data_IF_616596497993
#
_entry.id   IF_616596497993
#
_cell.length_a   1.000
_cell.length_b   1.000
_cell.length_c   1.000
_cell.angle_alpha   90.00
_cell.angle_beta   90.00
_cell.angle_gamma   90.00
#
_symmetry.space_group_name_H-M   'P 1'
#
loop_
_entity.id
_entity.type
_entity.pdbx_description
1 polymer ?
#
# COMPACT_ATOMS: atom_id res chain seq x y z
N UNK A 1 -19.13 71.77 20.75
CA UNK A 1 -19.70 70.47 20.65
C UNK A 1 -19.27 70.09 19.40
N UNK A 2 -18.76 69.65 18.85
CA UNK A 2 -18.84 69.04 17.47
C UNK A 2 -17.20 67.84 17.49
N UNK A 3 -17.80 66.60 17.62
CA UNK A 3 -16.64 65.83 17.67
C UNK A 3 -16.48 65.37 15.80
N UNK A 4 -15.60 65.36 15.63
CA UNK A 4 -15.18 64.84 13.96
C UNK A 4 -14.58 63.07 14.34
N UNK A 5 -15.31 62.36 13.95
CA UNK A 5 -14.84 60.64 13.93
C UNK A 5 -14.36 60.61 12.44
N UNK A 6 -13.19 60.38 12.01
CA UNK A 6 -12.75 59.85 10.72
C UNK A 6 -12.78 58.54 10.81
N UNK A 7 -13.88 57.75 9.53
CA UNK A 7 -13.91 56.29 9.47
C UNK A 7 -12.81 56.23 8.58
N UNK A 8 -12.02 54.73 8.74
CA UNK A 8 -10.87 54.28 8.10
C UNK A 8 -11.53 52.75 7.42
N UNK A 9 -12.11 52.73 6.48
CA UNK A 9 -12.41 51.67 5.48
C UNK A 9 -11.45 50.82 5.47
N UNK A 10 -11.28 49.38 5.90
CA UNK A 10 -10.15 48.31 5.37
C UNK A 10 -11.35 47.58 4.62
N UNK A 11 -10.73 48.01 3.22
CA UNK A 11 -10.85 47.16 2.34
C UNK A 11 -10.25 45.73 2.07
N UNK A 12 -11.23 44.37 2.54
CA UNK A 12 -10.79 42.83 2.29
C UNK A 12 -10.57 42.44 1.82
N UNK A 13 -9.59 42.14 0.36
CA UNK A 13 -8.94 41.34 -0.85
C UNK A 13 -9.45 39.98 -0.81
N UNK A 14 -10.48 39.30 -1.29
CA UNK A 14 -10.40 38.27 -1.47
C UNK A 14 -9.29 37.39 -2.13
N UNK A 15 -8.75 36.72 -2.07
CA UNK A 15 -7.66 35.74 -2.76
C UNK A 15 -8.80 34.66 -3.41
N UNK A 16 -9.34 34.52 -4.65
CA UNK A 16 -10.28 33.67 -4.76
C UNK A 16 -9.12 32.72 -5.25
N UNK A 17 -9.08 31.30 -4.67
CA UNK A 17 -8.11 30.14 -5.29
C UNK A 17 -8.40 29.59 -6.78
N UNK A 18 -7.84 29.91 -8.30
CA UNK A 18 -8.35 29.22 -9.21
C UNK A 18 -7.62 28.41 -8.86
N UNK A 19 -8.50 26.95 -9.03
CA UNK A 19 -8.15 25.45 -9.74
C UNK A 19 -7.64 25.58 -10.71
N UNK A 20 -6.37 25.22 -10.89
CA UNK A 20 -6.24 25.22 -12.39
C UNK A 20 -6.01 23.90 -12.75
N UNK A 21 -7.18 23.46 -13.51
CA UNK A 21 -7.14 22.01 -13.72
C UNK A 21 -5.68 21.35 -14.19
N UNK A 22 -5.55 20.30 -13.21
CA UNK A 22 -4.53 19.23 -13.62
C UNK A 22 -5.28 18.59 -14.20
N UNK A 23 -4.42 18.18 -15.91
CA UNK A 23 -4.54 17.72 -16.06
C UNK A 23 -3.57 16.47 -15.94
N UNK A 24 -3.89 14.40 -15.56
CA UNK A 24 -3.62 14.27 -15.03
C UNK A 24 -2.32 13.53 -16.45
N UNK A 25 -1.42 13.97 -16.65
CA UNK A 25 -0.29 13.33 -17.54
C UNK A 25 -0.10 12.03 -16.96
N UNK A 26 -0.55 10.83 -17.99
CA UNK A 26 0.37 9.33 -18.05
C UNK A 26 1.88 9.47 -18.51
N UNK A 27 2.36 9.44 -17.42
CA UNK A 27 3.93 9.50 -16.89
C UNK A 27 4.76 8.62 -17.59
N UNK A 28 4.10 7.12 -17.25
CA UNK A 28 4.61 5.93 -18.02
C UNK A 28 3.46 4.90 -17.81
N UNK A 29 3.45 3.64 -18.25
CA UNK A 29 3.18 2.47 -17.98
C UNK A 29 4.26 1.27 -17.30
N UNK A 30 4.71 1.33 -16.16
CA UNK A 30 5.97 0.50 -16.03
C UNK A 30 4.92 -1.02 -15.46
N UNK A 31 5.64 -2.26 -16.69
CA UNK A 31 5.27 -3.61 -16.61
C UNK A 31 5.09 -4.25 -15.32
N UNK A 32 4.48 -4.97 -13.96
CA UNK A 32 4.63 -5.49 -13.10
C UNK A 32 4.31 -7.21 -12.89
N UNK A 33 4.99 -7.79 -12.07
CA UNK A 33 4.25 -9.12 -11.99
C UNK A 33 4.08 -9.12 -9.84
N UNK A 34 3.19 -10.26 -9.40
CA UNK A 34 2.82 -10.75 -8.76
C UNK A 34 3.05 -12.06 -8.40
N UNK A 35 3.94 -12.12 -7.24
CA UNK A 35 4.52 -13.80 -6.97
C UNK A 35 4.04 -14.61 -5.49
N UNK A 36 3.95 -15.63 -5.32
CA UNK A 36 3.85 -16.23 -4.40
C UNK A 36 4.94 -18.04 -4.49
N UNK A 37 4.57 -18.82 -3.06
CA UNK A 37 5.20 -19.75 -3.42
C UNK A 37 4.82 -20.76 -4.48
N UNK A 38 3.00 -20.36 -5.05
CA UNK A 38 2.39 -20.84 -6.03
C UNK A 38 3.56 -21.18 -7.45
N UNK A 39 4.79 -19.96 -7.78
CA UNK A 39 5.25 -19.81 -8.73
C UNK A 39 6.42 -20.89 -8.81
N UNK A 40 6.70 -21.13 -7.85
CA UNK A 40 8.30 -22.02 -7.25
C UNK A 40 9.71 -21.10 -7.82
N UNK A 41 10.46 -21.99 -8.78
CA UNK A 41 11.67 -20.98 -8.92
C UNK A 41 11.19 -20.18 -9.93
N UNK A 42 11.17 -18.24 -9.40
CA UNK A 42 11.17 -17.80 -10.95
C UNK A 42 12.15 -17.24 -11.18
N UNK A 43 12.59 -16.93 -12.13
CA UNK A 43 13.89 -16.56 -13.04
C UNK A 43 13.13 -14.61 -13.21
N UNK A 44 13.71 -14.27 -12.44
CA UNK A 44 13.50 -12.69 -12.58
C UNK A 44 14.56 -12.14 -13.32
N UNK A 45 15.46 -12.72 -14.05
CA UNK A 45 16.54 -12.04 -15.15
C UNK A 45 15.70 -12.05 -16.32
N UNK A 46 15.30 -12.97 -16.60
CA UNK A 46 13.92 -13.24 -17.67
C UNK A 46 13.19 -12.64 -18.06
N UNK A 47 12.40 -12.24 -16.45
CA UNK A 47 11.21 -11.32 -16.12
C UNK A 47 12.17 -9.74 -16.49
N UNK A 48 13.03 -9.25 -16.16
CA UNK A 48 13.45 -8.11 -16.41
C UNK A 48 13.96 -7.87 -17.52
N UNK A 49 14.34 -8.82 -18.61
CA UNK A 49 14.73 -8.69 -19.93
C UNK A 49 13.33 -8.63 -20.80
N UNK A 50 12.63 -9.48 -20.25
CA UNK A 50 10.99 -9.18 -20.79
C UNK A 50 10.57 -7.62 -20.32
N UNK A 51 10.57 -7.30 -19.92
CA UNK A 51 10.01 -5.73 -19.70
C UNK A 51 9.63 -5.31 -18.29
N UNK A 52 9.53 -6.38 -17.50
CA UNK A 52 9.07 -6.35 -16.12
C UNK A 52 10.10 -5.60 -15.64
N UNK A 53 9.57 -4.10 -14.96
CA UNK A 53 10.09 -3.20 -13.90
C UNK A 53 9.43 -3.36 -12.17
N UNK A 54 8.99 -4.24 -11.97
CA UNK A 54 8.68 -4.28 -10.67
C UNK A 54 7.99 -5.43 -10.19
N UNK A 55 8.25 -5.85 -9.02
CA UNK A 55 7.66 -6.99 -8.83
C UNK A 55 6.36 -7.34 -7.31
N UNK A 56 5.46 -7.57 -6.75
CA UNK A 56 5.12 -8.11 -5.33
C UNK A 56 5.15 -9.26 -5.30
N UNK A 57 5.47 -9.53 -3.65
CA UNK A 57 5.79 -10.64 -3.47
C UNK A 57 5.38 -11.26 -2.09
N UNK A 58 4.29 -12.00 -2.25
CA UNK A 58 3.78 -12.70 -0.93
C UNK A 58 4.61 -12.62 0.47
N UNK A 59 4.63 -12.32 1.66
CA UNK A 59 5.20 -12.07 2.60
C UNK A 59 4.51 -13.08 3.13
N UNK A 60 3.28 -12.79 3.88
CA UNK A 60 2.19 -13.24 5.03
C UNK A 60 0.84 -13.57 4.37
N UNK A 61 0.18 -14.13 5.24
CA UNK A 61 -1.19 -14.60 4.92
C UNK A 61 -1.89 -14.72 6.32
N UNK A 62 -2.71 -14.30 7.04
CA UNK A 62 -3.38 -14.19 8.10
C UNK A 62 -2.49 -13.41 9.87
N UNK A 63 -2.21 -14.46 10.34
CA UNK A 63 -1.09 -14.24 11.79
C UNK A 63 -0.27 -15.60 11.58
N UNK A 64 -0.62 -16.10 10.97
CA UNK A 64 0.25 -17.75 11.22
C UNK A 64 1.45 -17.87 9.92
N UNK A 65 1.10 -17.95 8.80
CA UNK A 65 1.75 -18.22 7.59
C UNK A 65 2.84 -17.19 6.83
N UNK A 66 4.14 -17.82 7.26
CA UNK A 66 5.04 -16.52 6.06
C UNK A 66 4.88 -17.49 4.89
N UNK A 67 5.33 -16.89 3.77
CA UNK A 67 5.29 -17.70 2.30
C UNK A 67 6.78 -18.02 2.50
N UNK A 68 7.18 -19.53 2.00
CA UNK A 68 8.15 -19.97 2.40
C UNK A 68 9.16 -19.62 1.05
N UNK A 69 8.84 -18.77 -0.13
CA UNK A 69 9.58 -18.26 -0.76
C UNK A 69 9.98 -16.88 -1.24
N UNK A 70 9.24 -16.53 -0.03
CA UNK A 70 9.50 -14.75 0.31
C UNK A 70 10.91 -14.49 0.50
N UNK A 71 11.50 -15.00 0.75
CA UNK A 71 13.04 -14.50 1.21
C UNK A 71 13.86 -14.51 -0.18
N UNK A 72 13.53 -15.78 -0.98
CA UNK A 72 14.12 -16.47 -1.78
C UNK A 72 13.84 -15.24 -2.95
N UNK A 73 12.36 -15.06 -2.97
CA UNK A 73 11.85 -13.93 -4.21
C UNK A 73 12.29 -12.65 -4.37
N UNK A 74 12.56 -11.94 -3.13
CA UNK A 74 12.84 -10.67 -2.13
C UNK A 74 13.88 -9.91 -2.84
N UNK A 75 15.13 -11.01 -2.61
CA UNK A 75 16.95 -11.20 -2.74
C UNK A 75 16.62 -11.03 -4.15
N UNK A 76 15.95 -12.37 -5.06
CA UNK A 76 16.33 -12.52 -6.31
C UNK A 76 15.64 -12.02 -7.70
N UNK A 77 14.44 -10.74 -6.85
CA UNK A 77 14.07 -9.43 -7.70
C UNK A 77 14.39 -8.50 -7.26
N UNK A 78 15.12 -7.79 -6.40
CA UNK A 78 16.23 -7.05 -6.36
C UNK A 78 17.51 -7.20 -6.61
N UNK A 79 17.93 -8.61 -6.98
CA UNK A 79 19.55 -8.76 -7.56
C UNK A 79 19.41 -8.94 -9.40
N UNK A 80 18.03 -8.86 -9.80
CA UNK A 80 17.74 -8.48 -11.30
C UNK A 80 17.39 -7.14 -11.49
N UNK A 81 17.69 -6.44 -10.64
CA UNK A 81 17.06 -4.80 -10.57
C UNK A 81 15.90 -4.49 -10.70
N UNK A 82 15.00 -5.19 -10.37
CA UNK A 82 13.72 -5.04 -10.47
C UNK A 82 13.09 -4.35 -8.70
N UNK A 83 12.32 -3.27 -9.20
CA UNK A 83 11.75 -2.32 -8.19
C UNK A 83 10.83 -3.70 -7.25
N UNK A 84 10.36 -3.63 -5.67
CA UNK A 84 10.12 -4.69 -5.66
C UNK A 84 9.17 -4.60 -3.92
N UNK A 85 8.31 -5.18 -3.84
CA UNK A 85 7.51 -4.51 -2.35
C UNK A 85 7.38 -6.12 -2.22
N UNK A 86 6.30 -6.37 -1.12
CA UNK A 86 5.81 -7.33 -0.63
C UNK A 86 3.99 -7.14 -0.50
N UNK A 87 3.11 -8.29 -0.15
CA UNK A 87 2.06 -8.18 -0.42
C UNK A 87 1.32 -9.16 0.93
N UNK A 88 0.42 -8.63 1.95
CA UNK A 88 0.02 -9.50 2.77
C UNK A 88 -1.11 -10.20 2.35
N UNK A 89 -2.00 -11.36 2.11
CA UNK A 89 -2.97 -11.53 2.36
C UNK A 89 -3.66 -11.81 3.18
N UNK A 90 -5.30 -11.43 3.51
CA UNK A 90 -5.80 -10.76 4.29
C UNK A 90 -6.92 -11.77 5.13
N UNK A 91 -6.99 -12.01 6.11
CA UNK A 91 -8.13 -12.87 6.76
C UNK A 91 -8.87 -12.31 7.96
N UNK A 92 -10.13 -11.32 7.41
CA UNK A 92 -10.29 -10.05 8.54
C UNK A 92 -11.01 -11.12 9.49
N UNK A 93 -11.69 -12.33 9.11
CA UNK A 93 -12.45 -13.08 10.26
C UNK A 93 -11.62 -14.07 11.47
N UNK A 94 -9.81 -13.51 11.12
CA UNK A 94 -9.27 -14.39 12.19
C UNK A 94 -8.81 -13.39 12.93
N UNK A 95 -8.21 -12.12 13.10
CA UNK A 95 -7.67 -11.11 14.08
C UNK A 95 -8.45 -9.70 13.59
N UNK A 96 -7.61 -8.58 14.45
CA UNK A 96 -7.74 -7.48 13.33
C UNK A 96 -6.77 -6.55 12.49
N UNK A 97 -7.17 -6.15 12.15
CA UNK A 97 -6.75 -5.25 10.70
C UNK A 97 -4.91 -4.63 11.67
N UNK A 98 -5.00 -4.43 12.90
CA UNK A 98 -3.61 -3.98 13.27
C UNK A 98 -2.24 -5.38 13.26
N UNK A 99 -3.40 -6.36 14.12
CA UNK A 99 -2.58 -7.87 14.55
C UNK A 99 -1.86 -8.17 12.89
N UNK A 100 -2.72 -8.45 12.04
CA UNK A 100 -1.99 -8.43 10.20
C UNK A 100 -1.22 -7.51 10.01
N UNK A 101 -1.40 -6.22 10.05
CA UNK A 101 -0.20 -5.55 9.90
C UNK A 101 0.94 -5.53 10.03
N UNK A 102 0.84 -5.90 11.63
CA UNK A 102 1.95 -6.02 12.48
C UNK A 102 2.86 -7.18 12.17
N UNK A 103 2.19 -8.14 12.39
CA UNK A 103 2.34 -9.24 11.53
C UNK A 103 3.25 -9.11 9.96
N UNK A 104 3.09 -8.50 9.35
CA UNK A 104 3.25 -8.39 8.00
C UNK A 104 4.44 -7.36 8.35
N UNK A 105 4.39 -6.48 8.47
CA UNK A 105 5.52 -5.54 8.78
C UNK A 105 6.96 -6.52 9.75
N UNK A 106 6.63 -7.58 10.58
CA UNK A 106 7.39 -7.92 11.44
C UNK A 106 8.07 -9.09 10.17
N UNK A 107 7.99 -9.57 8.85
CA UNK A 107 7.62 -10.75 8.17
C UNK A 107 7.87 -10.47 6.54
N UNK A 108 8.45 -9.62 6.65
CA UNK A 108 8.55 -8.55 5.40
C UNK A 108 7.99 -7.62 4.57
N UNK A 109 7.18 -7.05 5.34
CA UNK A 109 6.02 -6.04 4.92
C UNK A 109 6.75 -4.71 5.09
N UNK A 110 7.68 -4.53 5.53
CA UNK A 110 8.52 -3.47 6.28
C UNK A 110 8.61 -2.40 4.52
N UNK A 111 8.77 -0.87 4.66
CA UNK A 111 9.24 -0.24 3.79
C UNK A 111 10.40 0.87 4.28
N UNK A 112 11.24 1.49 2.86
CA UNK A 112 12.65 2.71 3.74
C UNK A 112 12.56 3.09 1.88
N UNK A 113 12.63 4.22 2.20
CA UNK A 113 12.84 4.99 1.26
C UNK A 113 13.98 5.17 0.08
N UNK A 114 14.49 3.67 0.34
CA UNK A 114 15.97 3.27 -1.02
C UNK A 114 15.98 3.19 -2.19
N UNK A 115 14.86 3.73 -2.81
CA UNK A 115 14.46 4.04 -4.14
C UNK A 115 14.01 2.52 -4.71
N UNK A 116 13.84 1.77 -4.30
CA UNK A 116 13.82 -0.07 -5.06
C UNK A 116 12.77 -0.55 -4.22
N UNK A 117 12.43 -0.29 -2.91
CA UNK A 117 10.90 -0.65 -2.11
C UNK A 117 9.83 0.17 -2.19
N UNK A 118 8.81 -0.73 -3.01
CA UNK A 118 7.26 -0.64 -3.03
C UNK A 118 7.05 -0.35 -1.12
N UNK A 119 6.22 0.59 -1.10
CA UNK A 119 4.96 0.73 -0.18
C UNK A 119 4.18 -1.01 -0.29
N UNK A 120 3.94 -1.94 0.96
CA UNK A 120 3.31 -2.90 1.31
C UNK A 120 2.09 -2.94 0.85
N UNK A 121 1.05 -3.85 0.26
CA UNK A 121 0.31 -3.85 -0.53
C UNK A 121 -0.70 -5.05 0.53
N UNK A 122 -1.90 -4.61 0.90
CA UNK A 122 -3.04 -5.37 1.40
C UNK A 122 -3.61 -6.12 0.37
N UNK A 123 -3.71 -7.45 0.37
CA UNK A 123 -4.30 -8.20 -0.57
C UNK A 123 -5.50 -8.53 -0.35
N UNK A 124 -7.16 -7.53 -0.27
CA UNK A 124 -8.19 -8.14 0.55
C UNK A 124 -8.98 -8.47 -0.52
N UNK A 125 -9.72 -9.70 -0.31
CA UNK A 125 -9.87 -10.09 -1.92
C UNK A 125 -11.15 -11.57 -1.64
N UNK A 126 -11.47 -12.49 -2.11
CA UNK A 126 -12.52 -13.38 -1.84
C UNK A 126 -12.01 -14.20 -0.80
N UNK A 127 -12.93 -14.61 -0.09
CA UNK A 127 -12.58 -15.60 0.95
C UNK A 127 -12.93 -17.05 0.12
N UNK A 128 -11.47 -17.94 -0.06
CA UNK A 128 -10.99 -18.85 -0.57
C UNK A 128 -11.78 -20.20 -0.18
N UNK A 129 -12.10 -20.01 1.14
CA UNK A 129 -12.66 -21.48 1.97
C UNK A 129 -13.50 -20.92 3.29
N UNK A 130 -13.93 -19.87 2.75
CA UNK A 130 -15.29 -19.52 3.85
C UNK A 130 -16.38 -18.81 3.25
N UNK A 131 -16.75 -17.84 4.61
CA UNK A 131 -17.95 -17.30 4.20
C UNK A 131 -17.71 -16.14 2.96
N UNK A 132 -18.61 -15.66 2.29
CA UNK A 132 -18.66 -14.18 1.40
C UNK A 132 -18.19 -12.80 2.36
N UNK A 133 -17.38 -12.35 1.88
CA UNK A 133 -16.69 -11.12 3.03
C UNK A 133 -16.18 -11.71 4.19
N UNK A 134 -15.65 -12.75 4.00
CA UNK A 134 -15.41 -13.35 5.59
C UNK A 134 -16.53 -13.37 6.85
N UNK A 135 -17.71 -13.73 6.50
CA UNK A 135 -18.90 -13.37 7.31
C UNK A 135 -19.10 -11.83 7.66
N UNK A 136 -18.07 -10.60 7.73
CA UNK A 136 -18.15 -9.46 8.17
C UNK A 136 -19.78 -8.76 7.46
N UNK A 137 -20.10 -8.23 8.08
CA UNK A 137 -20.86 -6.74 7.20
C UNK A 137 -20.03 -5.55 6.60
N UNK A 138 -20.31 -4.50 6.18
CA UNK A 138 -19.85 -3.89 5.13
C UNK A 138 -18.91 -3.09 5.75
N UNK A 139 -19.78 -2.23 7.14
CA UNK A 139 -18.95 -1.52 8.22
C UNK A 139 -17.96 -2.09 8.68
N UNK A 140 -18.01 -3.64 9.67
CA UNK A 140 -16.95 -4.34 9.87
C UNK A 140 -15.93 -4.13 8.92
N UNK A 141 -16.23 -4.99 7.50
CA UNK A 141 -14.58 -4.78 7.04
C UNK A 141 -14.12 -3.36 6.92
N UNK A 142 -14.38 -2.33 6.44
CA UNK A 142 -14.36 -1.08 6.78
C UNK A 142 -13.39 -0.67 7.58
N UNK A 143 -14.09 -1.21 8.92
CA UNK A 143 -13.07 -0.89 10.11
C UNK A 143 -12.18 -2.07 10.04
N UNK A 144 -11.79 -3.32 9.90
CA UNK A 144 -10.75 -3.81 9.39
C UNK A 144 -9.88 -3.61 8.55
N UNK A 145 -10.27 -2.91 7.32
CA UNK A 145 -9.69 -2.08 6.70
C UNK A 145 -8.45 -1.11 6.96
N UNK A 146 -9.39 -0.07 7.58
CA UNK A 146 -8.76 1.35 8.50
C UNK A 146 -8.01 1.03 9.51
N UNK A 147 -8.36 -0.52 10.14
CA UNK A 147 -7.14 -0.51 11.21
C UNK A 147 -6.16 -1.23 10.65
N UNK A 148 -5.88 -2.02 10.17
CA UNK A 148 -4.85 -2.10 8.66
C UNK A 148 -3.69 -1.29 8.63
N UNK A 149 -4.67 -0.51 7.59
CA UNK A 149 -4.38 0.51 7.09
C UNK A 149 -3.36 1.82 8.09
N UNK A 150 -4.09 1.76 8.99
CA UNK A 150 -3.65 2.79 10.05
C UNK A 150 -2.15 2.37 10.57
N UNK A 151 -2.54 1.23 11.16
CA UNK A 151 -1.15 0.59 11.76
C UNK A 151 -0.21 0.37 11.03
N UNK A 152 -0.57 -0.18 9.64
CA UNK A 152 0.79 0.18 8.75
C UNK A 152 1.13 1.32 8.44
N UNK A 153 0.97 2.31 7.76
CA UNK A 153 1.07 4.00 7.86
C UNK A 153 1.86 4.51 9.22
N UNK A 154 1.59 4.20 10.38
CA UNK A 154 2.03 4.67 11.70
C UNK A 154 3.30 3.98 11.63
N UNK A 155 3.76 2.85 11.16
CA UNK A 155 4.69 2.61 11.21
C UNK A 155 6.49 2.71 10.28
N UNK A 156 5.29 2.92 8.85
CA UNK A 156 6.36 3.06 7.81
C UNK A 156 5.85 4.45 7.10
N UNK A 157 4.87 5.12 7.39
CA UNK A 157 4.92 6.62 6.77
C UNK A 157 4.40 6.47 5.29
N UNK A 158 3.74 5.03 4.92
CA UNK A 158 3.37 5.24 3.70
C UNK A 158 1.96 3.88 3.79
#
# INVERSE_FOLDING_TARGET
>A
MMRISTLVTLSLVTMSAVAVPHTLEKRAIPMGIDVSHFQGAVNFEAAKANGISFAYIKATEGTTFIDPEFNTNYVAAANAGLIRGAYHFAHPDVSSGAAQANFFLAHGGGWSSDGITLPGTLDIEFNPSGAECYGLSASAMVAWIKDFSTTYHSKTGV
#
